data_IF_704961775314
#
_entry.id   IF_704961775314
#
_cell.length_a   1.000
_cell.length_b   1.000
_cell.length_c   1.000
_cell.angle_alpha   90.00
_cell.angle_beta   90.00
_cell.angle_gamma   90.00
#
_symmetry.space_group_name_H-M   'P 1'
#
loop_
_entity.id
_entity.type
_entity.pdbx_description
1 polymer ?
#
# COMPACT_ATOMS: atom_id res chain seq x y z
N UNK A 1 -9.55 -25.33 59.36
CA UNK A 1 -8.26 -25.39 58.46
C UNK A 1 -8.15 -25.57 57.35
N UNK A 2 -9.37 -26.24 56.89
CA UNK A 2 -8.61 -26.79 55.09
C UNK A 2 -9.37 -25.29 54.14
N UNK A 3 -9.99 -24.74 54.69
CA UNK A 3 -10.50 -23.43 53.45
C UNK A 3 -9.70 -22.57 53.49
N UNK A 4 -8.55 -21.98 53.50
CA UNK A 4 -7.65 -21.11 53.67
C UNK A 4 -6.53 -21.67 52.69
N UNK A 5 -6.22 -22.94 52.93
CA UNK A 5 -4.86 -23.19 51.84
C UNK A 5 -5.56 -23.33 50.11
N UNK A 6 -6.88 -23.71 50.09
CA UNK A 6 -7.36 -23.71 48.76
C UNK A 6 -7.25 -22.09 47.77
N UNK A 7 -7.71 -21.03 49.01
CA UNK A 7 -7.68 -20.06 48.24
C UNK A 7 -6.06 -19.44 47.81
N UNK A 8 -5.04 -19.88 48.56
CA UNK A 8 -3.61 -19.08 48.41
C UNK A 8 -3.31 -19.88 47.36
N UNK A 9 -3.10 -21.34 46.64
CA UNK A 9 -2.98 -21.96 45.39
C UNK A 9 -3.64 -21.35 44.36
N UNK A 10 -5.15 -20.47 44.46
CA UNK A 10 -5.75 -19.76 42.81
C UNK A 10 -5.18 -18.59 42.97
N UNK A 11 -4.86 -17.94 43.98
CA UNK A 11 -4.59 -16.50 43.74
C UNK A 11 -2.53 -16.98 43.42
N UNK A 12 -1.98 -17.82 43.64
CA UNK A 12 -0.96 -17.77 43.37
C UNK A 12 -0.62 -19.04 41.61
N UNK A 13 -1.94 -19.23 41.18
CA UNK A 13 -1.93 -19.11 39.98
C UNK A 13 -2.29 -18.37 39.09
N UNK A 14 -3.30 -17.55 39.33
CA UNK A 14 -3.72 -16.49 38.70
C UNK A 14 -2.41 -15.52 38.53
N UNK A 15 -1.38 -15.03 39.84
CA UNK A 15 -0.22 -14.06 39.30
C UNK A 15 0.89 -15.12 38.35
N UNK A 16 0.68 -16.28 38.63
CA UNK A 16 2.09 -17.19 37.48
C UNK A 16 1.80 -17.09 36.59
N UNK A 17 0.60 -17.20 35.49
CA UNK A 17 -0.03 -16.76 34.30
C UNK A 17 -0.48 -15.39 34.03
N UNK A 18 -0.53 -14.56 35.17
CA UNK A 18 -0.41 -13.20 34.25
C UNK A 18 1.24 -12.71 34.32
N UNK A 19 2.20 -12.83 34.82
CA UNK A 19 3.86 -12.44 34.62
C UNK A 19 4.05 -13.67 33.07
N UNK A 20 3.61 -14.80 32.79
CA UNK A 20 4.15 -15.26 31.53
C UNK A 20 3.51 -14.39 30.28
N UNK A 21 2.00 -14.24 30.82
CA UNK A 21 1.37 -13.99 29.49
C UNK A 21 2.23 -12.65 29.14
N UNK A 22 2.92 -11.33 30.18
CA UNK A 22 3.44 -10.29 30.01
C UNK A 22 4.85 -10.36 29.32
N UNK A 23 5.49 -11.49 30.05
CA UNK A 23 6.81 -11.68 29.26
C UNK A 23 6.80 -12.21 27.74
N UNK A 24 5.68 -12.76 27.17
CA UNK A 24 5.24 -13.17 25.94
C UNK A 24 4.84 -12.33 24.91
N UNK A 25 4.48 -11.15 25.73
CA UNK A 25 4.04 -10.04 25.32
C UNK A 25 5.42 -9.19 24.89
N UNK A 26 6.25 -9.05 26.09
CA UNK A 26 7.32 -8.39 25.86
C UNK A 26 8.27 -8.87 24.54
N UNK A 27 8.56 -10.10 24.73
CA UNK A 27 9.04 -10.29 23.75
C UNK A 27 8.69 -10.71 22.75
N UNK A 28 7.54 -10.33 21.99
CA UNK A 28 6.75 -10.20 20.71
C UNK A 28 7.05 -8.85 20.40
N UNK A 29 7.32 -8.04 21.37
CA UNK A 29 7.31 -6.27 20.79
C UNK A 29 8.94 -6.36 20.68
N UNK A 30 9.95 -6.78 20.82
CA UNK A 30 10.99 -6.97 20.98
C UNK A 30 11.51 -7.59 19.35
N UNK A 31 10.70 -8.22 18.89
CA UNK A 31 10.97 -9.14 17.80
C UNK A 31 10.28 -8.36 16.85
N UNK A 32 8.91 -7.89 16.93
CA UNK A 32 8.70 -7.14 15.64
C UNK A 32 9.44 -5.82 15.61
N UNK A 33 10.02 -4.92 16.62
CA UNK A 33 11.38 -4.12 16.55
C UNK A 33 12.43 -4.53 16.11
N UNK A 34 12.42 -5.72 16.31
CA UNK A 34 13.95 -6.35 15.12
C UNK A 34 13.89 -6.04 14.12
N UNK A 35 12.25 -6.86 13.43
CA UNK A 35 11.77 -6.55 12.23
C UNK A 35 11.90 -5.58 11.59
N UNK A 36 11.39 -4.57 12.16
CA UNK A 36 10.91 -3.54 11.58
C UNK A 36 12.93 -2.63 11.37
N UNK A 37 13.64 -2.69 12.29
CA UNK A 37 14.84 -2.22 11.64
C UNK A 37 15.43 -2.76 10.64
N UNK A 38 15.29 -4.65 10.13
CA UNK A 38 15.75 -4.96 9.46
C UNK A 38 15.05 -4.78 8.06
N UNK A 39 13.64 -4.22 8.48
CA UNK A 39 13.34 -4.28 7.21
C UNK A 39 13.50 -2.66 6.60
N UNK A 40 13.68 -2.04 7.62
CA UNK A 40 14.04 -0.32 7.09
C UNK A 40 15.73 -0.80 6.43
N UNK A 41 16.58 -1.50 6.92
CA UNK A 41 18.09 -1.93 5.99
C UNK A 41 17.67 -2.51 4.72
N UNK A 42 16.51 -2.83 4.45
CA UNK A 42 16.26 -3.65 2.96
C UNK A 42 16.48 -5.02 3.46
N UNK A 43 17.04 -6.03 4.60
CA UNK A 43 16.86 -6.93 4.82
C UNK A 43 15.75 -7.78 5.22
N UNK A 44 14.83 -8.03 4.04
CA UNK A 44 13.38 -8.85 4.57
C UNK A 44 13.80 -10.03 4.55
N UNK A 45 14.33 -10.97 4.40
CA UNK A 45 14.50 -12.33 4.88
C UNK A 45 14.97 -12.47 6.24
N UNK A 46 15.64 -11.49 6.61
CA UNK A 46 16.09 -11.82 8.34
C UNK A 46 14.71 -10.91 8.72
N UNK A 47 14.39 -9.99 8.39
CA UNK A 47 12.72 -9.03 8.62
C UNK A 47 11.93 -10.12 8.90
N UNK A 48 11.67 -11.12 7.89
CA UNK A 48 11.08 -12.29 8.06
C UNK A 48 11.24 -13.23 9.13
N UNK A 49 12.55 -13.59 9.25
CA UNK A 49 12.31 -14.79 10.37
C UNK A 49 11.88 -14.26 11.77
N UNK A 50 12.16 -12.86 12.05
CA UNK A 50 11.62 -12.11 13.09
C UNK A 50 10.43 -11.93 13.30
N UNK A 51 9.38 -12.03 12.21
CA UNK A 51 8.47 -11.81 12.42
C UNK A 51 7.66 -13.66 12.33
N UNK A 52 8.09 -14.44 11.84
CA UNK A 52 7.80 -15.60 11.85
C UNK A 52 8.24 -16.19 13.14
N UNK A 53 9.14 -15.71 13.95
CA UNK A 53 9.43 -16.41 15.29
C UNK A 53 8.61 -15.72 16.45
N UNK A 54 7.89 -13.84 15.44
CA UNK A 54 7.17 -13.66 16.84
C UNK A 54 5.43 -14.07 16.17
N UNK A 55 5.04 -14.30 15.26
CA UNK A 55 3.72 -15.03 15.22
C UNK A 55 3.58 -16.44 15.91
N UNK A 56 4.75 -17.51 16.45
CA UNK A 56 4.71 -18.37 16.76
C UNK A 56 4.63 -18.30 18.34
N UNK A 57 5.02 -16.92 18.62
CA UNK A 57 4.98 -17.16 19.91
C UNK A 57 4.17 -16.21 20.56
N UNK A 58 3.39 -15.29 19.76
CA UNK A 58 2.36 -14.65 19.67
C UNK A 58 1.65 -14.73 18.70
N UNK A 59 0.52 -16.33 18.62
CA UNK A 59 -0.33 -16.42 17.41
C UNK A 59 -1.54 -15.21 17.16
N UNK A 60 -1.96 -14.56 18.28
CA UNK A 60 -3.34 -13.83 18.87
C UNK A 60 -2.64 -12.55 17.85
N UNK A 61 -1.56 -11.97 18.03
CA UNK A 61 -1.37 -10.70 17.64
C UNK A 61 -1.53 -10.51 16.45
N UNK A 62 -1.86 -9.33 15.97
CA UNK A 62 -2.52 -8.92 14.50
C UNK A 62 -1.31 -8.41 13.73
N UNK A 63 -0.24 -7.60 14.04
CA UNK A 63 0.41 -6.87 14.08
C UNK A 63 1.58 -7.32 12.58
N UNK A 64 2.08 -8.74 13.61
CA UNK A 64 3.42 -9.73 12.59
C UNK A 64 3.14 -9.59 11.36
N UNK A 65 1.85 -10.33 11.20
CA UNK A 65 1.23 -10.52 10.04
C UNK A 65 0.50 -9.59 8.72
N UNK A 66 0.30 -8.40 9.15
CA UNK A 66 0.31 -7.12 8.07
C UNK A 66 1.88 -6.60 7.79
N UNK A 67 2.87 -7.09 8.98
CA UNK A 67 4.33 -6.56 8.68
C UNK A 67 4.63 -7.54 8.17
N UNK A 68 4.61 -8.49 7.91
CA UNK A 68 5.25 -9.34 6.62
C UNK A 68 4.17 -9.60 5.42
N UNK A 69 3.39 -8.92 5.45
CA UNK A 69 2.57 -8.63 3.96
C UNK A 69 2.80 -7.56 3.06
N UNK A 70 3.47 -6.42 4.14
CA UNK A 70 4.22 -5.41 4.10
C UNK A 70 5.65 -6.06 3.39
N UNK A 71 6.60 -6.71 3.77
CA UNK A 71 7.89 -7.09 3.42
C UNK A 71 7.95 -7.94 1.71
N UNK A 72 6.72 -8.76 1.89
CA UNK A 72 6.37 -9.57 0.80
C UNK A 72 6.42 -8.25 -0.24
N UNK A 73 5.51 -7.34 -0.05
CA UNK A 73 5.32 -6.31 -1.08
C UNK A 73 6.65 -5.63 -1.52
N UNK A 74 7.08 -4.76 -0.44
CA UNK A 74 8.49 -3.63 -1.11
C UNK A 74 9.06 -4.80 -1.12
N UNK A 75 9.78 -5.88 -0.75
CA UNK A 75 10.60 -6.72 -1.66
C UNK A 75 10.51 -7.17 -3.03
N UNK A 76 9.21 -6.99 -3.49
CA UNK A 76 8.61 -7.03 -5.12
C UNK A 76 8.92 -5.67 -5.80
N UNK A 77 8.76 -4.81 -4.59
CA UNK A 77 8.65 -3.42 -5.75
C UNK A 77 9.84 -2.87 -5.73
N UNK A 78 10.88 -3.30 -5.03
CA UNK A 78 12.52 -3.16 -4.55
C UNK A 78 12.88 -4.03 -5.98
N UNK A 79 12.86 -4.83 -6.52
CA UNK A 79 13.55 -5.65 -7.26
C UNK A 79 13.63 -4.57 -8.37
N UNK A 80 15.13 -4.50 -9.40
CA UNK A 80 15.30 -4.14 -10.65
C UNK A 80 14.77 -4.68 -11.64
N UNK A 81 13.74 -4.03 -12.70
CA UNK A 81 12.71 -4.89 -13.16
C UNK A 81 13.29 -6.06 -14.12
N UNK A 82 14.11 -5.96 -14.74
CA UNK A 82 15.08 -7.06 -15.37
C UNK A 82 15.27 -8.24 -14.38
N UNK A 83 14.91 -8.32 -13.21
CA UNK A 83 14.67 -9.28 -11.58
C UNK A 83 13.40 -9.59 -11.12
N UNK A 84 12.38 -8.71 -11.22
CA UNK A 84 11.11 -9.17 -11.26
C UNK A 84 10.68 -10.37 -11.47
N UNK A 85 10.22 -11.24 -10.50
CA UNK A 85 9.55 -12.60 -10.69
C UNK A 85 8.86 -12.75 -11.94
N UNK A 86 8.68 -14.07 -12.71
CA UNK A 86 7.48 -14.63 -13.52
C UNK A 86 6.34 -13.87 -13.09
N UNK A 87 5.26 -13.45 -14.12
CA UNK A 87 3.99 -13.43 -13.95
C UNK A 87 3.35 -14.12 -12.86
N UNK A 88 3.72 -15.28 -12.89
CA UNK A 88 2.71 -16.64 -11.89
C UNK A 88 2.92 -16.50 -10.65
N UNK A 89 4.96 -16.50 -10.68
CA UNK A 89 5.13 -16.52 -9.03
C UNK A 89 4.58 -14.77 -8.59
N UNK A 90 4.90 -13.49 -9.34
CA UNK A 90 4.05 -12.23 -8.88
C UNK A 90 2.56 -12.99 -8.21
N UNK A 91 1.98 -13.20 -9.33
CA UNK A 91 0.81 -13.30 -8.52
C UNK A 91 0.38 -14.22 -7.12
N UNK A 92 1.07 -15.46 -7.12
CA UNK A 92 1.49 -16.50 -5.95
C UNK A 92 1.86 -15.24 -4.93
N UNK A 93 2.97 -14.80 -4.87
CA UNK A 93 3.56 -13.99 -4.26
C UNK A 93 2.06 -12.72 -3.51
N UNK A 94 1.28 -12.33 -4.54
CA UNK A 94 0.57 -11.40 -3.76
C UNK A 94 -0.59 -11.94 -3.08
N UNK A 95 -1.21 -12.74 -3.94
CA UNK A 95 -1.98 -13.96 -2.56
C UNK A 95 -1.53 -14.11 -1.57
N UNK A 96 0.01 -14.40 -1.36
CA UNK A 96 0.44 -14.93 -0.38
C UNK A 96 0.37 -13.95 0.97
N UNK A 97 0.70 -12.44 0.15
CA UNK A 97 0.06 -10.62 1.01
C UNK A 97 -1.19 -11.08 1.60
N UNK A 98 -1.85 -11.62 0.40
CA UNK A 98 -3.95 -11.52 0.36
C UNK A 98 -3.78 -12.38 1.93
N UNK A 99 -2.96 -13.96 2.09
CA UNK A 99 -3.37 -14.60 3.07
C UNK A 99 -2.91 -14.10 4.36
N UNK A 100 -1.97 -13.31 4.73
CA UNK A 100 -1.10 -12.78 5.37
C UNK A 100 -2.37 -11.52 6.05
N UNK A 101 -2.82 -10.96 4.96
CA UNK A 101 -3.93 -9.87 5.51
C UNK A 101 -5.12 -9.97 5.96
N UNK A 102 -5.66 -11.44 5.33
CA UNK A 102 -7.00 -12.44 6.00
C UNK A 102 -6.81 -12.92 7.32
N UNK A 103 -5.81 -13.56 7.65
CA UNK A 103 -5.37 -13.77 9.00
C UNK A 103 -5.44 -12.59 10.37
N UNK A 104 -4.53 -11.60 9.47
CA UNK A 104 -4.38 -10.08 10.54
C UNK A 104 -5.96 -9.57 10.73
N UNK A 105 -6.89 -10.14 9.40
CA UNK A 105 -8.30 -9.45 9.89
C UNK A 105 -9.12 -10.37 10.76
N UNK A 106 -8.76 -11.50 10.23
CA UNK A 106 -8.95 -12.54 11.30
C UNK A 106 -8.81 -12.41 13.12
N UNK A 107 -7.91 -11.78 13.01
CA UNK A 107 -7.24 -11.43 14.69
C UNK A 107 -7.24 -10.24 15.43
N UNK A 108 -7.86 -9.48 14.25
CA UNK A 108 -8.24 -8.09 14.73
C UNK A 108 -8.71 -7.26 13.39
N UNK A 109 -10.08 -7.39 13.49
CA UNK A 109 -11.16 -6.52 12.26
C UNK A 109 -11.11 -5.19 12.36
N UNK A 110 -10.49 -4.06 13.93
CA UNK A 110 -10.30 -2.93 14.11
C UNK A 110 -8.47 -2.67 13.64
N UNK A 111 -8.28 -3.36 13.24
CA UNK A 111 -6.67 -3.01 13.01
C UNK A 111 -7.02 -2.57 11.39
N UNK A 112 -6.61 -0.86 11.17
CA UNK A 112 -6.55 -0.35 9.62
C UNK A 112 -5.23 -1.10 8.95
N UNK A 113 -4.27 -1.67 9.23
CA UNK A 113 -3.27 -2.08 8.88
C UNK A 113 -3.31 -2.85 8.20
N UNK A 114 -4.39 -4.01 8.77
CA UNK A 114 -5.21 -5.38 8.15
C UNK A 114 -5.34 -5.86 6.80
N UNK A 115 -6.58 -4.56 6.60
CA UNK A 115 -7.22 -4.02 5.53
C UNK A 115 -6.47 -3.11 4.44
N UNK A 116 -5.59 -2.38 5.14
CA UNK A 116 -4.75 -1.82 3.77
C UNK A 116 -3.91 -2.64 3.11
N UNK A 117 -2.98 -3.56 4.28
CA UNK A 117 -2.54 -4.77 2.79
C UNK A 117 -3.27 -5.86 2.18
N UNK A 118 -4.34 -5.73 2.70
CA UNK A 118 -5.61 -6.67 1.99
C UNK A 118 -5.96 -5.93 0.82
N UNK A 119 -5.98 -4.70 0.77
CA UNK A 119 -6.52 -4.20 -0.08
C UNK A 119 -5.29 -4.18 -0.99
N UNK A 120 -3.68 -3.51 -0.96
CA UNK A 120 -2.47 -3.76 -1.56
C UNK A 120 -2.43 -5.18 -2.34
N UNK A 121 -2.61 -6.74 -1.47
CA UNK A 121 -2.82 -8.07 -2.26
C UNK A 121 -3.50 -7.96 -2.76
N UNK A 122 -5.01 -8.00 -2.64
CA UNK A 122 -6.28 -8.12 -4.18
C UNK A 122 -5.45 -7.09 -5.07
N UNK A 123 -5.11 -5.61 -5.28
CA UNK A 123 -5.29 -4.41 -6.39
C UNK A 123 -3.99 -5.36 -7.36
N UNK A 124 -2.97 -5.70 -6.61
CA UNK A 124 -1.18 -6.14 -6.90
C UNK A 124 -1.45 -7.02 -7.73
N UNK A 125 -2.29 -8.50 -7.27
CA UNK A 125 -2.57 -9.91 -7.72
C UNK A 125 -3.63 -9.51 -9.35
N UNK A 126 -5.03 -8.05 -9.16
CA UNK A 126 -5.59 -8.32 -9.77
C UNK A 126 -4.97 -7.76 -11.04
N UNK A 127 -3.93 -6.41 -10.69
CA UNK A 127 -3.35 -5.47 -12.02
C UNK A 127 -2.62 -6.33 -12.79
N UNK A 128 -2.11 -7.66 -12.26
CA UNK A 128 -0.71 -8.44 -12.56
C UNK A 128 -1.71 -9.91 -13.46
N UNK A 129 -3.36 -9.88 -13.30
CA UNK A 129 -3.90 -11.04 -13.68
C UNK A 129 -4.50 -10.02 -15.00
N UNK A 130 -4.12 -9.04 -15.24
CA UNK A 130 -4.81 -7.98 -16.28
C UNK A 130 -6.62 -7.54 -16.43
N UNK A 131 -6.51 -6.99 -16.63
CA UNK A 131 -7.68 -5.87 -16.93
C UNK A 131 -8.43 -6.41 -16.31
N UNK A 132 -9.41 -7.37 -17.06
CA UNK A 132 -10.76 -7.55 -16.93
C UNK A 132 -10.74 -8.20 -15.46
N UNK A 133 -9.86 -8.97 -15.04
CA UNK A 133 -9.70 -9.71 -13.37
C UNK A 133 -9.31 -8.50 -12.45
N UNK A 134 -8.90 -7.52 -12.70
CA UNK A 134 -8.73 -6.63 -11.73
C UNK A 134 -10.22 -5.38 -12.09
N UNK A 135 -10.93 -5.64 -12.76
CA UNK A 135 -12.40 -4.99 -12.34
C UNK A 135 -12.77 -5.34 -11.85
N UNK A 136 -12.89 -7.06 -11.59
CA UNK A 136 -13.91 -7.42 -11.06
C UNK A 136 -13.31 -7.97 -9.57
N UNK A 137 -12.17 -7.15 -9.09
CA UNK A 137 -11.95 -7.12 -7.73
C UNK A 137 -12.04 -6.26 -7.31
N UNK A 138 -12.19 -5.14 -8.36
CA UNK A 138 -11.72 -3.60 -7.77
C UNK A 138 -13.22 -3.08 -6.53
N UNK A 139 -14.23 -3.89 -6.19
CA UNK A 139 -15.06 -3.45 -5.16
C UNK A 139 -14.36 -4.13 -3.87
N UNK A 140 -13.23 -4.98 -4.03
CA UNK A 140 -12.95 -5.78 -2.57
C UNK A 140 -11.73 -4.72 -2.29
N UNK A 141 -10.93 -4.62 -3.25
CA UNK A 141 -9.79 -3.38 -3.08
C UNK A 141 -10.46 -2.32 -2.38
N UNK A 142 -11.04 -1.48 -2.94
CA UNK A 142 -12.45 -0.13 -2.38
C UNK A 142 -13.09 -0.24 -1.47
N UNK A 143 -13.47 -1.63 -0.78
CA UNK A 143 -13.44 -1.88 0.74
C UNK A 143 -12.96 -1.66 1.31
N UNK A 144 -11.57 -2.69 1.14
CA UNK A 144 -11.01 -2.82 1.93
C UNK A 144 -10.24 -1.07 2.31
N UNK A 145 -9.99 -0.35 1.20
CA UNK A 145 -9.17 0.66 1.71
C UNK A 145 -9.89 1.38 2.27
N UNK A 146 -11.27 1.57 2.17
CA UNK A 146 -12.19 2.72 2.69
C UNK A 146 -12.33 2.02 3.62
N UNK A 147 -12.29 1.05 4.73
CA UNK A 147 -11.95 0.04 5.60
C UNK A 147 -11.14 0.57 6.24
N UNK A 148 -9.70 0.76 5.71
CA UNK A 148 -8.73 0.99 6.36
C UNK A 148 -8.53 2.16 7.03
N UNK A 149 -9.02 3.09 6.33
CA UNK A 149 -9.02 4.82 6.14
C UNK A 149 -10.10 5.31 7.22
N UNK A 150 -11.17 4.70 7.52
CA UNK A 150 -12.32 4.47 8.32
C UNK A 150 -12.15 4.58 9.68
N UNK A 151 -11.01 3.32 9.84
CA UNK A 151 -10.64 2.75 11.48
C UNK A 151 -9.34 4.01 11.65
N UNK A 152 -8.69 4.77 10.99
CA UNK A 152 -7.47 5.28 11.26
C UNK A 152 -6.40 4.42 11.36
N UNK A 153 -5.00 4.99 10.64
CA UNK A 153 -3.41 4.24 10.43
C UNK A 153 -2.71 5.13 11.17
N UNK A 154 -1.79 4.31 12.64
CA UNK A 154 -0.94 4.92 13.12
C UNK A 154 0.36 4.39 13.35
N UNK A 155 0.85 3.87 11.99
CA UNK A 155 2.14 3.27 11.66
C UNK A 155 3.14 4.53 10.99
N UNK A 156 3.87 4.91 11.14
CA UNK A 156 4.92 5.24 10.69
C UNK A 156 6.50 5.08 10.76
N UNK A 157 7.20 4.65 10.15
CA UNK A 157 9.08 4.78 10.08
C UNK A 157 9.63 5.73 11.24
N UNK A 158 10.89 5.13 11.80
CA UNK A 158 11.28 5.73 12.84
C UNK A 158 12.03 6.79 11.40
N UNK A 159 12.49 6.93 10.37
CA UNK A 159 12.81 8.28 9.20
C UNK A 159 12.11 8.79 8.61
N UNK A 160 10.68 8.59 8.88
CA UNK A 160 9.76 8.89 8.57
C UNK A 160 9.14 9.10 7.28
N UNK A 161 10.02 8.18 6.48
CA UNK A 161 9.70 7.87 4.69
C UNK A 161 8.75 6.78 4.71
N UNK A 162 7.83 6.12 5.53
CA UNK A 162 6.60 5.22 5.35
C UNK A 162 5.43 6.22 6.30
N UNK A 163 4.50 6.10 5.77
CA UNK A 163 3.22 6.59 6.78
C UNK A 163 2.38 5.86 6.13
N UNK A 164 1.51 4.67 7.13
CA UNK A 164 0.29 3.97 6.68
C UNK A 164 -0.74 5.29 6.22
N UNK A 165 -1.02 6.12 7.21
CA UNK A 165 -2.40 7.19 6.90
C UNK A 165 -1.84 7.55 5.25
N UNK A 166 -0.65 8.12 5.25
CA UNK A 166 -0.39 8.52 3.37
C UNK A 166 -0.72 7.88 2.67
N UNK A 167 -0.18 6.83 3.03
CA UNK A 167 -0.40 5.63 2.16
C UNK A 167 -1.90 4.69 1.48
N UNK A 168 -2.26 5.19 2.57
CA UNK A 168 -3.87 4.82 2.17
C UNK A 168 -4.93 5.64 1.54
N UNK A 169 -4.32 7.24 1.52
CA UNK A 169 -5.29 8.52 1.24
C UNK A 169 -4.61 8.48 -0.45
N UNK A 170 -2.83 7.90 -0.47
CA UNK A 170 -2.75 7.49 -2.09
C UNK A 170 -3.24 6.54 -2.74
N UNK A 171 -3.54 5.35 -2.16
CA UNK A 171 -3.87 4.04 -2.82
C UNK A 171 -5.19 4.63 -3.34
N UNK A 172 -5.59 4.88 -2.71
CA UNK A 172 -7.70 5.40 -2.71
C UNK A 172 -6.86 6.35 -4.31
N UNK A 173 -6.40 7.63 -4.38
CA UNK A 173 -6.47 8.70 -4.96
C UNK A 173 -5.89 7.76 -6.17
N UNK A 174 -5.40 7.40 -6.53
CA UNK A 174 -4.74 6.09 -7.34
C UNK A 174 -5.77 5.25 -7.69
N UNK A 175 -6.17 4.32 -6.49
CA UNK A 175 -7.79 3.60 -7.17
C UNK A 175 -8.92 3.86 -8.12
N UNK A 176 -8.99 5.77 -7.87
CA UNK A 176 -10.21 5.92 -7.97
C UNK A 176 -9.99 6.93 -9.81
N UNK A 177 -9.03 6.85 -9.47
CA UNK A 177 -8.15 7.35 -11.23
C UNK A 177 -8.03 6.05 -12.38
N UNK A 178 -7.76 5.16 -11.12
CA UNK A 178 -7.39 3.86 -12.88
C UNK A 178 -8.44 3.18 -12.98
N UNK A 179 -9.75 3.14 -12.01
CA UNK A 179 -10.55 2.40 -12.66
C UNK A 179 -11.07 3.38 -13.30
N UNK A 180 -12.12 2.91 -14.73
CA UNK A 180 -12.88 3.66 -15.28
C UNK A 180 -14.14 3.87 -15.14
N UNK A 181 -13.98 5.42 -15.15
CA UNK A 181 -15.60 6.22 -14.75
C UNK A 181 -16.82 5.78 -15.34
N UNK A 182 -16.71 5.09 -16.76
CA UNK A 182 -17.69 4.61 -17.54
C UNK A 182 -18.38 3.22 -17.00
N UNK A 183 -17.85 3.01 -15.69
CA UNK A 183 -17.95 1.49 -15.22
C UNK A 183 -19.49 2.22 -13.77
N UNK A 184 -19.61 3.67 -13.84
CA UNK A 184 -20.59 4.28 -12.95
C UNK A 184 -21.90 3.99 -14.02
N UNK A 185 -22.08 3.48 -15.20
CA UNK A 185 -23.42 3.56 -15.78
C UNK A 185 -23.83 2.24 -15.66
N UNK A 186 -25.35 1.96 -15.43
CA UNK A 186 -26.05 0.82 -15.36
C UNK A 186 -25.97 0.05 -16.73
N UNK A 187 -25.70 -1.39 -16.29
CA UNK A 187 -26.02 -2.29 -15.48
C UNK A 187 -24.38 -2.24 -14.62
N UNK A 188 -23.16 -2.06 -15.27
CA UNK A 188 -21.70 -2.09 -14.85
C UNK A 188 -21.70 -2.03 -13.53
N UNK A 189 -22.06 -1.12 -13.04
CA UNK A 189 -22.10 -0.42 -11.66
C UNK A 189 -22.00 -1.92 -10.59
N UNK A 190 -23.45 -2.17 -10.96
CA UNK A 190 -23.91 -3.34 -10.34
C UNK A 190 -23.44 -4.69 -10.43
N UNK A 191 -22.90 -4.82 -11.79
CA UNK A 191 -21.62 -6.11 -11.80
C UNK A 191 -20.25 -6.19 -11.11
N UNK A 192 -19.77 -4.92 -11.37
CA UNK A 192 -18.29 -4.53 -10.88
C UNK A 192 -18.48 -4.15 -9.48
N UNK A 193 -19.46 -3.52 -8.65
CA UNK A 193 -20.02 -2.97 -7.75
C UNK A 193 -19.11 -1.55 -7.04
N UNK A 194 -18.20 -1.09 -8.06
CA UNK A 194 -17.43 0.38 -7.97
C UNK A 194 -16.70 0.87 -9.49
N UNK A 195 -16.84 2.26 -9.38
CA UNK A 195 -16.22 2.51 -10.52
C UNK A 195 -15.29 4.14 -10.03
N UNK A 196 -14.54 4.33 -11.04
CA UNK A 196 -13.92 5.63 -11.37
C UNK A 196 -14.84 6.98 -10.29
N UNK A 197 -13.62 7.89 -9.79
CA UNK A 197 -14.33 8.85 -9.87
C UNK A 197 -13.09 9.69 -9.67
N UNK A 198 -12.49 11.00 -10.89
CA UNK A 198 -11.86 11.74 -10.61
C UNK A 198 -11.47 12.74 -9.46
N UNK A 199 -12.96 13.37 -9.60
CA UNK A 199 -13.35 14.42 -8.10
C UNK A 199 -12.56 13.72 -6.60
N UNK A 200 -13.15 12.33 -6.19
CA UNK A 200 -12.49 11.51 -4.94
C UNK A 200 -11.07 11.60 -5.70
N UNK A 201 -10.38 10.99 -6.66
CA UNK A 201 -8.73 10.82 -6.93
C UNK A 201 -8.64 12.25 -6.04
N UNK A 202 -8.30 13.26 -6.43
CA UNK A 202 -7.96 14.88 -6.24
C UNK A 202 -8.04 14.79 -4.86
N UNK A 203 -9.14 14.28 -4.33
CA UNK A 203 -9.48 14.35 -3.21
C UNK A 203 -8.36 13.64 -2.10
N UNK A 204 -8.29 12.92 -2.33
CA UNK A 204 -7.53 11.75 -1.48
C UNK A 204 -6.31 12.12 -2.11
N UNK A 205 -5.57 12.34 -3.20
CA UNK A 205 -4.23 12.92 -3.33
C UNK A 205 -3.78 14.01 -2.67
N UNK A 206 -4.97 14.97 -1.94
CA UNK A 206 -4.31 16.30 -1.90
C UNK A 206 -4.52 15.92 -0.54
N UNK A 207 -4.99 14.90 0.10
CA UNK A 207 -5.54 14.27 1.38
C UNK A 207 -3.52 13.31 1.61
N UNK A 208 -3.25 12.68 0.62
CA UNK A 208 -2.20 11.81 0.81
C UNK A 208 -0.77 13.36 0.71
N UNK A 209 -1.01 14.42 -0.14
CA UNK A 209 0.46 15.45 -0.13
C UNK A 209 0.29 16.22 1.64
N UNK A 210 -0.85 16.50 1.80
CA UNK A 210 -1.23 17.20 3.76
C UNK A 210 -0.49 16.33 4.06
N UNK A 211 -0.23 14.99 4.09
CA UNK A 211 0.41 14.02 5.23
C UNK A 211 1.63 14.05 5.00
N UNK A 212 2.34 14.01 3.86
CA UNK A 212 3.33 14.04 3.39
C UNK A 212 4.06 15.25 2.18
N UNK A 213 3.94 16.14 2.18
CA UNK A 213 3.94 17.12 0.74
C UNK A 213 5.70 16.98 0.24
N UNK A 214 6.54 16.50 0.94
CA UNK A 214 7.84 16.28 -0.19
C UNK A 214 7.65 14.60 -0.45
N UNK A 215 6.87 13.83 -0.68
CA UNK A 215 6.54 12.74 -1.33
C UNK A 215 6.63 13.05 -2.64
N UNK A 216 7.59 12.59 -3.77
CA UNK A 216 7.46 13.24 -4.93
C UNK A 216 6.36 12.12 -6.08
N UNK A 217 6.03 11.18 -5.41
CA UNK A 217 4.78 9.98 -5.75
C UNK A 217 3.95 10.50 -5.64
N UNK A 218 3.54 11.35 -4.27
CA UNK A 218 2.11 11.85 -3.75
C UNK A 218 1.52 12.90 -4.71
N UNK A 219 2.81 14.05 -5.00
CA UNK A 219 2.80 15.04 -5.78
C UNK A 219 2.63 15.19 -7.28
N UNK A 220 3.02 13.68 -7.86
CA UNK A 220 2.92 13.68 -9.38
C UNK A 220 0.95 13.25 -9.12
N UNK A 221 1.51 12.26 -8.75
CA UNK A 221 0.14 11.63 -8.87
C UNK A 221 -1.41 12.24 -8.24
N UNK A 222 -0.65 13.66 -7.42
CA UNK A 222 -2.16 14.52 -7.65
C UNK A 222 -2.31 15.73 -9.26
N UNK A 223 -1.20 15.62 -9.96
CA UNK A 223 -0.57 16.18 -10.71
C UNK A 223 -1.54 15.48 -11.86
N UNK A 224 -1.28 14.08 -11.91
CA UNK A 224 -1.67 13.31 -12.89
C UNK A 224 -3.65 13.03 -12.76
N UNK A 225 -3.70 12.96 -12.09
CA UNK A 225 -5.32 12.95 -11.16
C UNK A 225 -5.77 14.46 -11.97
N UNK A 226 -5.56 16.03 -11.88
CA UNK A 226 -5.79 17.06 -12.36
C UNK A 226 -5.63 17.43 -13.43
N UNK A 227 -4.51 16.81 -14.59
CA UNK A 227 -4.83 17.22 -15.98
C UNK A 227 -5.51 15.77 -16.43
N UNK A 228 -5.76 14.86 -16.02
CA UNK A 228 -7.17 14.03 -16.81
C UNK A 228 -8.21 14.39 -16.07
N UNK A 229 -8.62 15.17 -15.07
CA UNK A 229 -9.84 15.85 -14.68
C UNK A 229 -10.00 16.83 -15.84
N UNK A 230 -8.52 17.60 -15.95
CA UNK A 230 -9.13 19.33 -16.31
C UNK A 230 -9.25 18.96 -18.01
N UNK A 231 -8.22 17.76 -18.47
CA UNK A 231 -8.69 17.85 -19.70
C UNK A 231 -10.15 17.30 -20.08
N UNK A 232 -10.55 16.32 -19.28
CA UNK A 232 -11.77 15.75 -19.32
C UNK A 232 -12.96 16.40 -19.26
N UNK A 233 -13.15 17.57 -18.43
CA UNK A 233 -13.63 18.17 -17.98
C UNK A 233 -13.96 19.58 -18.39
N UNK A 234 -12.64 20.10 -18.85
CA UNK A 234 -12.26 21.56 -19.55
C UNK A 234 -12.10 22.27 -18.38
N UNK A 235 -11.66 22.18 -17.51
CA UNK A 235 -11.15 22.83 -16.45
C UNK A 235 -9.44 23.32 -16.18
N UNK A 236 -9.83 24.28 -16.77
CA UNK A 236 -7.62 25.17 -17.41
C UNK A 236 -7.05 25.68 -16.47
N UNK A 237 -7.78 25.78 -15.01
CA UNK A 237 -7.09 26.42 -13.38
C UNK A 237 -6.21 24.78 -13.17
N UNK A 238 -7.01 23.52 -12.86
CA UNK A 238 -6.47 22.37 -12.88
C UNK A 238 -5.33 21.89 -13.69
N UNK A 239 -5.53 22.19 -14.98
CA UNK A 239 -4.16 21.94 -15.98
C UNK A 239 -2.65 22.75 -15.25
N UNK A 240 -3.29 23.88 -14.86
CA UNK A 240 -1.98 25.05 -14.59
C UNK A 240 -1.61 24.76 -13.23
N UNK A 241 -2.55 24.12 -12.24
CA UNK A 241 -1.84 23.72 -11.19
C UNK A 241 -1.23 22.75 -11.09
N UNK A 242 -1.71 21.30 -11.76
CA UNK A 242 -0.49 20.44 -12.25
C UNK A 242 0.71 20.62 -12.51
N UNK A 243 0.13 21.47 -14.25
CA UNK A 243 1.91 21.61 -14.50
C UNK A 243 2.73 22.46 -13.63
N UNK A 244 2.51 23.87 -12.44
CA UNK A 244 3.16 24.14 -11.51
C UNK A 244 3.77 22.65 -10.49
N UNK A 245 2.59 21.88 -10.11
CA UNK A 245 2.96 20.61 -9.03
C UNK A 245 4.23 19.94 -9.89
N UNK A 246 4.55 19.61 -11.14
CA UNK A 246 5.22 18.82 -12.31
C UNK A 246 6.72 19.73 -12.20
N UNK A 247 6.65 20.71 -12.38
CA UNK A 247 7.26 21.53 -12.17
C UNK A 247 8.27 21.61 -10.74
N UNK A 248 7.81 21.93 -9.68
CA UNK A 248 7.65 22.29 -8.63
C UNK A 248 8.82 21.02 -7.96
N UNK A 249 8.14 19.53 -7.58
CA UNK A 249 8.72 18.36 -7.44
C UNK A 249 9.86 17.96 -7.94
N UNK A 250 10.45 18.52 -8.89
CA UNK A 250 11.45 18.80 -9.82
C UNK A 250 12.89 19.31 -8.76
N UNK A 251 12.27 20.17 -7.90
CA UNK A 251 13.49 20.59 -6.53
C UNK A 251 13.47 19.39 -5.10
N UNK A 252 12.42 18.90 -5.43
CA UNK A 252 12.41 17.90 -3.97
C UNK A 252 13.39 16.93 -3.81
N UNK A 253 14.10 16.70 -2.58
CA UNK A 253 15.02 15.46 -2.32
C UNK A 253 14.34 14.36 -2.82
N UNK A 254 15.34 13.65 -3.42
CA UNK A 254 15.39 11.92 -3.75
C UNK A 254 15.15 11.24 -2.45
N UNK A 255 14.24 10.72 -1.84
CA UNK A 255 14.81 9.68 -0.63
C UNK A 255 14.06 8.03 -0.75
N UNK A 256 13.68 8.34 -2.13
CA UNK A 256 12.78 7.07 -2.44
C UNK A 256 13.33 6.12 -3.48
N UNK A 257 13.12 5.20 -3.47
CA UNK A 257 13.83 3.91 -4.95
C UNK A 257 13.08 4.59 -5.76
N UNK A 258 12.08 5.13 -6.07
CA UNK A 258 11.38 5.78 -7.41
C UNK A 258 10.85 6.98 -7.46
N UNK A 259 11.89 7.51 -6.34
CA UNK A 259 11.92 9.07 -6.87
C UNK A 259 12.59 9.92 -8.09
N UNK A 260 13.02 9.07 -8.36
CA UNK A 260 14.00 9.66 -10.03
C UNK A 260 13.45 9.21 -11.06
N UNK A 261 12.64 8.13 -10.99
CA UNK A 261 11.56 7.25 -11.84
C UNK A 261 10.73 8.47 -11.99
N UNK A 262 10.07 8.55 -11.19
CA UNK A 262 8.81 9.01 -10.90
C UNK A 262 8.80 11.00 -11.09
N UNK A 263 9.89 11.29 -11.26
CA UNK A 263 10.63 12.79 -11.43
C UNK A 263 10.73 12.50 -13.48
N UNK A 264 11.41 11.37 -13.71
CA UNK A 264 11.43 11.42 -15.36
C UNK A 264 10.08 11.46 -15.83
N UNK A 265 8.94 10.61 -15.11
CA UNK A 265 7.70 10.77 -15.48
C UNK A 265 6.99 12.01 -15.69
N UNK A 266 7.46 12.98 -14.57
CA UNK A 266 6.87 14.25 -14.38
C UNK A 266 7.11 15.17 -15.64
N UNK A 267 8.37 14.84 -15.81
CA UNK A 267 8.99 15.57 -17.22
C UNK A 267 8.31 15.02 -18.32
N UNK A 268 8.24 13.88 -18.46
CA UNK A 268 7.50 13.51 -19.85
C UNK A 268 5.86 13.70 -19.82
N UNK A 269 4.59 13.87 -18.76
CA UNK A 269 4.10 14.80 -18.45
C UNK A 269 3.62 15.87 -18.81
N UNK A 270 4.87 17.17 -18.33
CA UNK A 270 4.95 18.05 -18.97
C UNK A 270 5.23 18.23 -20.39
N UNK A 271 5.89 17.59 -21.22
CA UNK A 271 6.39 17.29 -22.54
C UNK A 271 4.44 16.97 -23.50
N UNK A 272 4.16 16.14 -23.07
CA UNK A 272 2.68 16.00 -23.48
C UNK A 272 1.70 15.53 -21.86
N UNK A 273 0.94 16.28 -21.81
CA UNK A 273 -0.25 16.11 -21.02
C UNK A 273 -1.09 15.36 -21.16
N UNK A 274 -1.25 14.92 -22.48
CA UNK A 274 -2.60 13.68 -23.25
C UNK A 274 -2.04 12.52 -22.49
N UNK A 275 -1.13 12.30 -22.08
CA UNK A 275 -0.78 10.61 -21.57
C UNK A 275 -1.53 11.03 -19.99
N UNK A 276 -1.53 12.01 -19.40
CA UNK A 276 -2.21 11.83 -17.85
C UNK A 276 -3.18 10.56 -17.98
N UNK A 277 -4.53 10.74 -18.21
CA UNK A 277 -5.73 9.75 -18.15
C UNK A 277 -5.40 8.45 -18.26
N UNK A 278 -4.27 7.80 -18.93
CA UNK A 278 -3.70 6.62 -19.13
C UNK A 278 -2.20 6.48 -18.71
N UNK A 279 -1.94 7.46 -17.92
CA UNK A 279 -0.77 7.19 -16.88
C UNK A 279 -0.81 5.97 -16.01
N UNK A 280 0.16 5.54 -15.95
CA UNK A 280 0.30 4.35 -14.79
C UNK A 280 1.51 3.84 -15.29
N UNK A 281 2.28 4.11 -13.97
CA UNK A 281 3.92 4.32 -13.30
C UNK A 281 4.37 2.92 -14.30
N UNK A 282 4.18 1.34 -14.29
CA UNK A 282 4.11 0.48 -14.62
C UNK A 282 4.20 -0.10 -16.10
N UNK A 283 3.05 0.98 -16.46
CA UNK A 283 3.16 0.72 -18.00
C UNK A 283 4.33 1.66 -18.50
N UNK A 284 4.52 2.74 -18.08
CA UNK A 284 5.30 3.56 -19.13
C UNK A 284 6.55 2.71 -18.74
N UNK A 285 7.04 2.59 -17.94
CA UNK A 285 8.03 1.53 -17.55
C UNK A 285 8.47 0.87 -19.03
N UNK A 286 7.47 -0.19 -18.76
CA UNK A 286 7.47 -1.20 -20.30
C UNK A 286 7.40 -0.80 -21.36
N UNK A 287 6.43 0.27 -21.59
CA UNK A 287 6.90 0.77 -22.97
C UNK A 287 8.01 1.40 -23.63
N UNK A 288 9.06 2.02 -22.54
CA UNK A 288 10.73 2.66 -22.72
C UNK A 288 11.25 1.25 -22.70
N UNK A 289 11.12 0.10 -22.36
CA UNK A 289 11.80 -0.73 -22.36
C UNK A 289 11.84 -1.30 -23.59
N UNK A 290 10.56 -1.42 -24.31
CA UNK A 290 10.26 -1.41 -25.55
C UNK A 290 11.19 -1.06 -27.14
N UNK A 291 11.06 -0.34 -26.35
CA UNK A 291 11.47 1.38 -26.93
C UNK A 291 13.30 1.18 -27.71
N UNK A 292 13.65 1.16 -26.00
CA UNK A 292 15.01 0.85 -26.15
C UNK A 292 15.62 -0.71 -26.02
N UNK A 293 14.79 -1.61 -26.31
CA UNK A 293 15.25 -3.01 -26.85
C UNK A 293 14.87 -2.69 -28.15
N UNK A 294 14.31 -2.14 -28.82
CA UNK A 294 13.90 -2.31 -30.30
C UNK A 294 15.03 -1.01 -31.24
N UNK A 295 15.41 0.24 -30.50
CA UNK A 295 16.82 0.60 -30.69
C UNK A 295 18.44 0.11 -30.73
N UNK A 296 18.10 -1.46 -30.29
CA UNK A 296 19.23 -2.33 -30.22
C UNK A 296 19.53 -3.32 -31.24
N UNK A 297 18.06 -3.53 -32.02
CA UNK A 297 17.98 -4.17 -33.04
C UNK A 297 18.58 -3.57 -34.24
#
# INVERSE_FOLDING_TARGET
MKIRLIRLWLSIGLLFTVSIAMADEKSCNELIAESEKLWADNQFDESDKRLDEAMKTCPKLAEPYWRKGRNIYERLESFDRNQKPEKKELIRLYMEVETFADKCTELDQKDGHCWLWKGVGIGRRGTTQGVLKSLFMASDVEDAWVKADSLGLTYRSEDGTSNAKCGVSYALGMFYRVVPEWLCHFPLKQIVGTCGDLKKSITYQRSAIACDPNAIDNNKELAVSLLCHGQKYNQPEEIEEAKKILVDLQSLPETRVFDKIDKEHARMLLADISLACGYQRDKQQEQSKEAYDNDKQ
#
